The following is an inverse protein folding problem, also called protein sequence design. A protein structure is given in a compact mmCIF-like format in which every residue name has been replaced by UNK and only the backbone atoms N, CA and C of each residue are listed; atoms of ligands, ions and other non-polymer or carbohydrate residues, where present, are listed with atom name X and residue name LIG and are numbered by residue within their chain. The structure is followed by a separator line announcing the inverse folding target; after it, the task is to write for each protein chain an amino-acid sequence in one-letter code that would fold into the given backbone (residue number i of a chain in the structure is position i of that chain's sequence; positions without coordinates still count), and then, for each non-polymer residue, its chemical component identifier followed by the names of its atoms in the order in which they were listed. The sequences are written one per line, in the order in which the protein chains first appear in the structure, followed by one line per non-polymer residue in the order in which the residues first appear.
data_IF_473405966186
#
_entry.id   IF_473405966186
#
_cell.length_a   1.000
_cell.length_b   1.000
_cell.length_c   1.000
_cell.angle_alpha   90.00
_cell.angle_beta   90.00
_cell.angle_gamma   90.00
#
_symmetry.space_group_name_H-M   'P 1'
#
loop_
_entity.id
_entity.type
_entity.pdbx_description
1 polymer ?
#
# COMPACT_ATOMS: atom_id res chain seq x y z
N UNK A 1 -77.50 20.58 37.61
CA UNK A 1 -76.89 19.41 36.51
C UNK A 1 -75.30 20.21 36.06
N UNK A 2 -74.94 21.27 36.69
CA UNK A 2 -73.94 21.99 35.96
C UNK A 2 -72.78 22.59 36.74
N UNK A 3 -72.38 22.04 38.01
CA UNK A 3 -71.27 22.15 38.90
C UNK A 3 -70.37 21.13 38.21
N UNK A 4 -71.13 19.47 38.39
CA UNK A 4 -70.05 18.65 37.78
C UNK A 4 -69.32 18.22 36.89
N UNK A 5 -70.04 19.24 35.48
CA UNK A 5 -69.24 19.48 33.97
C UNK A 5 -68.19 20.40 34.44
N UNK A 6 -68.19 21.36 35.11
CA UNK A 6 -67.43 22.31 35.21
C UNK A 6 -66.24 21.80 36.02
N UNK A 7 -66.20 20.93 36.47
CA UNK A 7 -65.49 20.16 37.43
C UNK A 7 -64.35 19.32 36.65
N UNK A 8 -64.98 18.63 35.96
CA UNK A 8 -64.74 17.55 35.25
C UNK A 8 -63.78 18.54 33.92
N UNK A 9 -64.34 19.37 33.31
CA UNK A 9 -63.56 20.14 32.28
C UNK A 9 -62.41 20.97 32.77
N UNK A 10 -62.45 21.04 33.77
CA UNK A 10 -61.50 21.89 34.62
C UNK A 10 -60.50 20.73 34.91
N UNK A 11 -60.52 19.17 35.54
CA UNK A 11 -59.67 18.47 35.57
C UNK A 11 -59.26 17.70 34.38
N UNK A 12 -60.02 18.00 33.14
CA UNK A 12 -59.57 17.47 31.70
C UNK A 12 -58.65 18.45 30.90
N UNK A 13 -58.75 19.49 31.67
CA UNK A 13 -57.88 20.88 30.83
C UNK A 13 -56.40 20.69 31.73
N UNK A 14 -56.74 20.43 32.96
CA UNK A 14 -55.61 20.11 34.02
C UNK A 14 -54.79 19.12 33.84
N UNK A 15 -55.48 18.02 33.24
CA UNK A 15 -54.64 16.50 32.84
C UNK A 15 -53.61 17.12 31.12
N UNK A 16 -54.37 17.71 30.28
CA UNK A 16 -54.13 17.92 29.32
C UNK A 16 -52.66 17.88 28.99
N UNK A 17 -51.49 18.61 30.28
CA UNK A 17 -50.69 19.26 29.82
C UNK A 17 -49.63 17.92 30.40
N UNK A 18 -50.54 16.82 31.11
CA UNK A 18 -49.69 15.47 31.49
C UNK A 18 -49.47 14.80 30.28
N UNK A 19 -50.81 14.63 29.54
CA UNK A 19 -51.00 13.83 28.19
C UNK A 19 -50.28 13.80 26.85
N UNK A 20 -50.26 15.31 26.96
CA UNK A 20 -48.73 15.91 26.08
C UNK A 20 -47.37 16.01 25.93
N UNK A 21 -47.34 16.07 27.71
CA UNK A 21 -45.47 16.35 27.83
C UNK A 21 -45.08 15.46 28.69
N UNK A 22 -45.72 13.61 28.54
CA UNK A 22 -44.79 12.58 29.03
C UNK A 22 -44.87 11.40 28.15
N UNK A 23 -44.85 11.79 26.86
CA UNK A 23 -44.30 11.22 26.00
C UNK A 23 -43.21 11.06 24.95
N UNK A 24 -42.36 11.71 25.79
CA UNK A 24 -40.78 11.61 25.15
C UNK A 24 -40.13 10.33 25.29
N UNK A 25 -40.10 9.82 24.36
CA UNK A 25 -39.39 8.31 24.05
C UNK A 25 -37.97 8.42 23.90
N UNK A 26 -36.88 7.68 23.95
CA UNK A 26 -36.11 7.98 23.74
C UNK A 26 -35.65 8.46 22.41
N UNK A 27 -36.72 8.34 21.13
CA UNK A 27 -36.96 8.56 19.97
C UNK A 27 -37.29 9.76 19.46
N UNK A 28 -37.81 10.93 20.15
CA UNK A 28 -38.29 11.79 20.75
C UNK A 28 -36.89 13.06 20.82
N UNK A 29 -36.56 12.21 22.20
CA UNK A 29 -35.46 13.10 22.84
C UNK A 29 -34.02 13.01 21.68
N UNK A 30 -34.00 11.97 21.01
CA UNK A 30 -32.63 11.73 19.86
C UNK A 30 -32.73 12.63 18.54
N UNK A 31 -34.38 12.43 18.52
CA UNK A 31 -34.41 13.71 17.44
C UNK A 31 -34.52 15.36 17.58
N UNK A 32 -34.72 15.77 18.89
CA UNK A 32 -34.57 16.86 19.43
C UNK A 32 -33.11 17.13 19.60
N UNK A 33 -32.41 16.35 20.19
CA UNK A 33 -30.93 16.45 19.97
C UNK A 33 -30.12 16.47 18.87
N UNK A 34 -30.76 15.28 17.90
CA UNK A 34 -30.14 15.47 16.03
C UNK A 34 -30.52 16.40 15.54
N UNK A 35 -31.80 17.10 15.78
CA UNK A 35 -32.31 18.79 15.35
C UNK A 35 -31.44 19.94 15.94
N UNK A 36 -31.08 19.64 17.37
CA UNK A 36 -30.75 21.02 17.76
C UNK A 36 -29.01 20.51 17.44
N UNK A 37 -28.60 19.99 17.45
CA UNK A 37 -26.62 19.25 17.09
C UNK A 37 -27.03 20.17 15.13
N UNK A 38 -27.92 19.56 14.78
CA UNK A 38 -27.61 20.23 13.14
C UNK A 38 -28.05 21.43 12.87
N UNK A 39 -29.13 22.26 13.58
CA UNK A 39 -28.83 23.67 13.76
C UNK A 39 -27.70 24.37 14.43
N UNK A 40 -27.13 23.88 15.62
CA UNK A 40 -26.10 24.54 16.05
C UNK A 40 -24.62 24.02 15.09
N UNK A 41 -24.64 22.87 14.52
CA UNK A 41 -23.31 22.90 13.67
C UNK A 41 -23.56 21.95 11.99
N UNK A 42 -24.33 23.23 11.00
CA UNK A 42 -24.40 22.68 9.49
C UNK A 42 -23.68 22.04 8.87
N UNK A 43 -22.22 22.53 9.35
CA UNK A 43 -21.12 21.47 8.67
C UNK A 43 -21.27 20.00 8.92
N UNK A 44 -21.66 19.58 9.79
CA UNK A 44 -21.90 18.26 10.00
C UNK A 44 -22.91 17.51 8.77
N UNK A 45 -23.56 18.21 8.68
CA UNK A 45 -24.48 17.61 7.37
C UNK A 45 -23.85 17.76 6.53
N UNK A 46 -22.62 18.61 6.20
CA UNK A 46 -22.22 19.11 4.56
C UNK A 46 -21.26 17.92 5.13
N UNK A 47 -20.68 17.86 5.63
CA UNK A 47 -19.61 16.81 5.76
C UNK A 47 -19.99 15.15 5.83
N UNK A 48 -20.89 14.78 6.23
CA UNK A 48 -21.75 13.97 6.19
C UNK A 48 -22.36 13.27 4.33
N UNK A 49 -22.53 14.31 3.61
CA UNK A 49 -23.18 14.51 2.36
C UNK A 49 -21.59 13.87 1.59
N UNK A 50 -20.81 15.12 1.93
CA UNK A 50 -19.30 14.93 1.46
C UNK A 50 -19.31 13.67 1.22
N UNK A 51 -18.68 12.81 2.75
CA UNK A 51 -18.83 11.84 3.25
C UNK A 51 -19.18 10.56 1.92
N UNK A 52 -20.63 10.47 2.12
CA UNK A 52 -21.34 9.52 1.43
C UNK A 52 -21.14 10.29 -0.08
N UNK A 53 -21.41 10.91 -0.67
CA UNK A 53 -20.80 11.25 -2.18
C UNK A 53 -19.29 10.73 -2.38
N UNK A 54 -18.42 11.05 -1.74
CA UNK A 54 -16.84 10.94 -2.08
C UNK A 54 -16.62 8.71 -1.60
N UNK A 55 -17.61 8.30 -0.64
CA UNK A 55 -17.72 6.98 -0.68
C UNK A 55 -18.48 6.15 -1.99
N UNK A 56 -19.42 6.84 -2.60
CA UNK A 56 -20.21 6.83 -3.72
C UNK A 56 -19.34 6.58 -5.14
N UNK A 57 -18.55 7.62 -5.12
CA UNK A 57 -17.36 8.18 -5.78
C UNK A 57 -16.20 7.24 -6.02
N UNK A 58 -15.63 7.02 -5.22
CA UNK A 58 -14.88 5.74 -4.58
C UNK A 58 -14.87 4.40 -5.34
N UNK A 59 -16.44 3.99 -4.96
CA UNK A 59 -17.02 2.89 -5.20
C UNK A 59 -16.94 2.64 -6.80
N UNK A 60 -17.49 4.20 -7.68
CA UNK A 60 -17.29 3.98 -8.97
C UNK A 60 -16.34 4.20 -9.55
N UNK A 61 -15.17 4.80 -8.95
CA UNK A 61 -13.82 4.44 -9.43
C UNK A 61 -12.95 3.22 -9.34
N UNK A 62 -13.28 2.36 -8.75
CA UNK A 62 -13.11 0.81 -8.71
C UNK A 62 -12.86 0.30 -10.07
N UNK A 63 -11.92 -0.32 -9.55
CA UNK A 63 -11.42 -0.91 -11.20
C UNK A 63 -12.66 -1.99 -11.82
N UNK A 64 -13.75 -1.79 -12.26
CA UNK A 64 -14.60 -2.89 -12.28
C UNK A 64 -13.83 -3.56 -13.61
N UNK A 65 -13.29 -4.75 -13.51
CA UNK A 65 -13.40 -5.72 -14.62
C UNK A 65 -14.85 -5.76 -15.69
N UNK A 66 -14.13 -5.31 -16.64
CA UNK A 66 -15.90 -5.23 -17.80
C UNK A 66 -16.10 -7.32 -17.73
N UNK A 67 -17.01 -7.34 -17.50
CA UNK A 67 -17.51 -8.18 -17.59
C UNK A 67 -18.13 -8.79 -19.31
N UNK A 68 -17.34 -9.94 -19.89
CA UNK A 68 -17.49 -9.56 -21.30
C UNK A 68 -16.35 -9.20 -22.01
N UNK A 69 -15.21 -8.97 -21.56
CA UNK A 69 -13.48 -8.51 -22.18
C UNK A 69 -13.21 -9.54 -21.97
N UNK A 70 -12.48 -10.38 -23.16
CA UNK A 70 -11.46 -11.58 -23.33
C UNK A 70 -10.13 -10.85 -22.51
N UNK A 71 -9.87 -12.02 -21.14
CA UNK A 71 -8.74 -12.09 -20.83
C UNK A 71 -7.45 -11.60 -21.89
N UNK A 72 -6.77 -10.51 -21.63
CA UNK A 72 -5.63 -10.04 -23.04
C UNK A 72 -4.89 -10.87 -23.01
N UNK A 73 -4.59 -11.76 -24.21
CA UNK A 73 -3.91 -12.65 -24.70
C UNK A 73 -1.94 -11.84 -24.62
N UNK A 74 -1.30 -12.14 -23.22
CA UNK A 74 0.19 -12.18 -23.22
C UNK A 74 0.82 -13.30 -23.30
N UNK A 75 1.62 -12.66 -24.54
CA UNK A 75 2.66 -13.62 -24.56
C UNK A 75 3.91 -14.05 -23.53
N UNK A 76 4.22 -13.41 -22.69
CA UNK A 76 4.80 -13.63 -21.72
C UNK A 76 4.85 -15.02 -21.01
N UNK A 77 5.99 -15.90 -20.34
CA UNK A 77 5.52 -17.14 -19.97
C UNK A 77 5.08 -16.67 -18.66
N UNK A 78 5.31 -15.85 -17.89
CA UNK A 78 4.27 -15.02 -16.60
C UNK A 78 3.97 -13.75 -16.27
N UNK A 79 3.09 -13.34 -15.82
CA UNK A 79 2.36 -11.91 -16.04
C UNK A 79 1.77 -11.90 -14.64
N UNK A 80 1.52 -11.23 -13.80
CA UNK A 80 1.22 -10.32 -12.96
C UNK A 80 1.02 -9.04 -12.38
N UNK A 81 -0.99 -8.72 -12.01
CA UNK A 81 -1.11 -7.35 -12.86
C UNK A 81 -2.42 -7.45 -10.96
N UNK A 82 -1.70 -5.92 -9.53
CA UNK A 82 -2.26 -6.35 -9.35
C UNK A 82 -2.57 -4.54 -8.64
N UNK A 83 -3.76 -4.44 -8.01
CA UNK A 83 -4.48 -3.13 -8.03
C UNK A 83 -4.22 -3.09 -6.12
N UNK A 84 -3.45 -2.19 -5.74
CA UNK A 84 -2.90 -1.73 -4.60
C UNK A 84 -3.66 -0.44 -4.40
N UNK A 85 -4.66 -1.14 -3.35
CA UNK A 85 -5.31 0.15 -2.42
C UNK A 85 -4.44 0.80 -1.50
N UNK A 86 -5.39 2.33 -1.40
CA UNK A 86 -4.79 3.49 -0.58
C UNK A 86 -4.77 2.95 1.15
N UNK A 87 -5.39 2.00 1.14
CA UNK A 87 -5.62 1.62 2.88
C UNK A 87 -4.88 -0.10 2.80
N UNK A 88 -3.87 -0.55 1.59
CA UNK A 88 -3.17 -1.45 1.61
C UNK A 88 -3.59 -2.81 1.04
N UNK A 89 -5.16 -2.71 0.80
CA UNK A 89 -5.77 -3.68 0.41
C UNK A 89 -5.52 -4.15 -0.99
N UNK A 90 -5.01 -5.21 -1.26
CA UNK A 90 -4.59 -5.39 -2.65
C UNK A 90 -5.57 -6.56 -3.40
N UNK A 91 -6.06 -7.04 -4.32
CA UNK A 91 -6.86 -7.45 -5.55
C UNK A 91 -5.90 -7.61 -6.86
N UNK A 92 -5.84 -9.14 -7.13
CA UNK A 92 -5.27 -9.68 -8.32
C UNK A 92 -5.92 -9.02 -9.48
N UNK A 93 -5.97 -8.66 -10.39
CA UNK A 93 -6.68 -7.56 -11.81
C UNK A 93 -6.29 -9.85 -13.13
N UNK A 94 -5.01 -9.72 -13.27
CA UNK A 94 -4.72 -10.52 -13.67
C UNK A 94 -3.26 -11.50 -13.40
N UNK A 95 -3.83 -12.54 -14.06
CA UNK A 95 -2.32 -13.77 -13.10
C UNK A 95 -2.24 -14.85 -14.62
N UNK A 96 -1.17 -14.77 -15.30
CA UNK A 96 -1.13 -15.94 -15.93
C UNK A 96 0.59 -16.56 -15.45
N UNK A 97 0.64 -18.04 -15.12
CA UNK A 97 1.94 -18.55 -14.51
C UNK A 97 2.54 -18.10 -13.21
N UNK A 98 1.76 -17.36 -12.23
CA UNK A 98 2.33 -17.04 -11.06
C UNK A 98 2.91 -17.53 -10.37
N UNK A 99 3.11 -18.93 -10.07
CA UNK A 99 4.22 -19.37 -9.04
C UNK A 99 4.76 -20.22 -10.29
N UNK A 100 5.59 -20.13 -11.32
CA UNK A 100 6.79 -20.33 -11.96
C UNK A 100 7.92 -20.01 -11.52
N UNK A 101 8.78 -20.79 -11.32
CA UNK A 101 10.34 -20.11 -11.14
C UNK A 101 11.21 -19.97 -12.35
N UNK A 102 11.11 -18.90 -11.98
CA UNK A 102 11.55 -17.97 -13.66
C UNK A 102 13.33 -17.42 -13.32
N UNK A 103 13.72 -16.76 -14.50
CA UNK A 103 14.83 -16.25 -14.17
C UNK A 103 14.61 -14.86 -14.09
N UNK A 104 14.68 -13.89 -13.40
CA UNK A 104 13.94 -12.58 -13.34
C UNK A 104 15.57 -11.54 -13.68
N UNK A 105 16.71 -12.11 -14.17
CA UNK A 105 17.34 -10.93 -14.61
C UNK A 105 17.48 -10.04 -13.94
N UNK A 106 17.67 -8.65 -14.26
CA UNK A 106 18.09 -7.76 -13.34
C UNK A 106 16.88 -7.13 -12.22
N UNK A 107 15.38 -8.04 -12.33
CA UNK A 107 14.63 -7.18 -11.23
C UNK A 107 15.23 -7.73 -9.84
N UNK A 108 16.50 -8.80 -9.76
CA UNK A 108 17.07 -8.82 -8.88
C UNK A 108 17.39 -7.72 -7.90
N UNK A 109 18.16 -6.50 -8.64
CA UNK A 109 18.44 -5.35 -7.94
C UNK A 109 17.87 -5.23 -7.44
N UNK A 110 16.13 -5.33 -7.41
CA UNK A 110 14.91 -4.79 -6.56
C UNK A 110 15.15 -5.04 -4.93
N UNK A 111 16.07 -6.32 -4.45
CA UNK A 111 16.00 -7.00 -3.82
C UNK A 111 17.82 -6.60 -3.20
N UNK A 112 18.56 -6.26 -3.99
CA UNK A 112 19.53 -5.58 -3.53
C UNK A 112 19.76 -4.16 -2.86
N UNK A 113 18.73 -3.50 -3.78
CA UNK A 113 18.29 -1.88 -2.82
C UNK A 113 17.37 -2.08 -2.02
N UNK A 114 16.65 -3.12 -1.71
CA UNK A 114 15.66 -3.94 -0.30
C UNK A 114 16.57 -4.14 0.63
N UNK A 115 17.73 -4.44 0.67
CA UNK A 115 18.86 -4.78 1.51
C UNK A 115 19.94 -3.79 1.55
N UNK A 116 20.22 -3.03 0.89
CA UNK A 116 21.40 -1.59 1.17
C UNK A 116 20.00 -0.69 2.23
N UNK A 117 19.08 -0.80 1.24
CA UNK A 117 18.15 0.58 2.66
C UNK A 117 17.64 0.34 3.89
N UNK A 118 17.37 -1.00 3.83
CA UNK A 118 17.72 -1.43 5.50
C UNK A 118 18.68 -1.76 6.57
N UNK A 119 19.75 -2.02 5.70
CA UNK A 119 21.28 -2.47 6.48
C UNK A 119 21.92 -1.62 6.36
N UNK A 120 22.10 0.24 5.68
CA UNK A 120 23.15 0.71 5.12
C UNK A 120 22.85 1.59 5.12
N UNK A 121 23.75 2.70 5.96
CA UNK A 121 23.65 4.14 6.46
C UNK A 121 23.88 4.59 4.94
N UNK A 122 22.67 5.35 4.66
CA UNK A 122 22.44 6.40 3.46
C UNK A 122 23.85 7.35 3.21
N UNK A 123 24.68 7.85 4.15
CA UNK A 123 25.65 9.03 4.00
C UNK A 123 26.59 8.14 3.63
N UNK A 124 26.82 6.51 4.34
CA UNK A 124 28.29 5.95 4.24
C UNK A 124 28.98 6.08 2.95
N UNK A 125 30.16 6.42 2.76
CA UNK A 125 30.78 6.33 1.47
C UNK A 125 31.13 5.01 0.73
N UNK A 126 30.66 4.55 -0.55
CA UNK A 126 31.75 3.60 -1.21
C UNK A 126 32.00 4.44 -2.19
N UNK A 127 33.92 3.69 -2.01
CA UNK A 127 34.32 3.94 -3.57
C UNK A 127 34.20 2.95 -4.60
N UNK A 128 34.33 2.92 -5.65
CA UNK A 128 33.98 1.86 -6.72
C UNK A 128 35.46 1.12 -6.85
N UNK A 129 36.05 0.01 -6.69
CA UNK A 129 36.55 -0.70 -6.79
C UNK A 129 37.05 -1.28 -8.56
N UNK A 130 37.69 -1.69 -8.28
CA UNK A 130 38.37 -2.51 -10.05
C UNK A 130 37.55 -3.73 -9.63
N UNK A 131 37.36 -4.63 -8.67
CA UNK A 131 36.45 -5.86 -9.01
C UNK A 131 35.38 -5.63 -8.90
N UNK A 132 34.25 -4.54 -8.62
CA UNK A 132 33.10 -4.13 -8.79
C UNK A 132 33.35 -3.60 -10.24
N UNK A 133 33.69 -3.25 -11.02
CA UNK A 133 33.68 -3.01 -12.21
C UNK A 133 33.95 -4.09 -13.40
N UNK A 134 34.85 -5.12 -12.77
CA UNK A 134 35.54 -5.89 -13.59
C UNK A 134 34.11 -7.39 -13.45
N UNK A 135 33.96 -7.53 -11.99
CA UNK A 135 32.93 -8.77 -11.70
C UNK A 135 31.88 -9.33 -12.89
N UNK A 136 31.37 -8.37 -13.97
CA UNK A 136 30.28 -8.55 -15.09
C UNK A 136 30.75 -7.89 -16.16
N UNK A 137 31.22 -8.20 -16.99
CA UNK A 137 31.83 -8.38 -18.45
C UNK A 137 30.74 -7.26 -19.30
N UNK A 138 29.57 -6.39 -18.55
CA UNK A 138 28.62 -6.12 -19.08
C UNK A 138 27.37 -4.88 -18.49
N UNK A 139 27.51 -4.04 -18.36
CA UNK A 139 26.40 -2.83 -17.69
C UNK A 139 26.91 -2.00 -16.80
N UNK A 140 28.59 -1.62 -17.44
CA UNK A 140 29.06 -0.87 -15.87
C UNK A 140 29.33 0.53 -16.48
N UNK A 141 29.12 1.83 -15.78
CA UNK A 141 29.37 3.20 -16.36
C UNK A 141 30.14 3.56 -15.11
N UNK A 142 30.19 3.08 -13.99
CA UNK A 142 30.93 3.73 -12.83
C UNK A 142 32.47 3.52 -13.43
N UNK A 143 33.42 4.55 -12.87
CA UNK A 143 34.50 4.58 -12.87
C UNK A 143 35.17 4.08 -11.63
N UNK A 144 36.04 3.39 -11.88
CA UNK A 144 37.36 3.24 -10.70
C UNK A 144 37.95 4.15 -9.77
N UNK A 145 37.43 3.67 -8.31
CA UNK A 145 38.19 5.07 -7.50
C UNK A 145 36.78 6.46 -7.45
N UNK A 146 35.84 6.07 -8.16
CA UNK A 146 34.50 7.23 -7.91
C UNK A 146 33.96 6.64 -6.21
N UNK A 147 33.37 8.14 -6.25
CA UNK A 147 33.35 7.64 -4.56
C UNK A 147 31.64 8.39 -4.49
N UNK A 148 30.99 7.20 -4.04
CA UNK A 148 29.05 7.64 -4.16
C UNK A 148 29.00 7.77 -2.45
N UNK A 149 27.79 8.04 -2.19
CA UNK A 149 27.14 7.78 -0.46
C UNK A 149 26.40 6.51 -1.46
N UNK A 150 26.01 5.95 -0.23
CA UNK A 150 25.32 4.83 0.03
C UNK A 150 23.26 5.36 -1.58
N UNK A 151 23.23 6.34 -0.40
CA UNK A 151 22.45 6.85 -1.15
C UNK A 151 22.10 7.29 -2.76
N UNK A 152 23.43 7.72 -3.15
CA UNK A 152 23.77 8.51 -4.25
C UNK A 152 23.63 7.20 -5.49
N UNK A 153 24.67 6.24 -4.77
CA UNK A 153 25.20 4.42 -5.50
C UNK A 153 23.43 3.93 -6.00
N UNK A 154 22.34 3.94 -5.18
CA UNK A 154 20.74 3.60 -5.68
C UNK A 154 20.23 3.86 -6.77
N UNK A 155 21.28 4.85 -7.28
CA UNK A 155 20.04 5.85 -8.69
C UNK A 155 20.89 5.05 -9.87
N UNK A 156 22.16 4.71 -9.97
CA UNK A 156 22.85 4.05 -10.84
C UNK A 156 22.37 2.45 -10.85
N UNK A 157 22.20 1.88 -9.56
CA UNK A 157 21.69 0.71 -9.09
C UNK A 157 19.95 0.53 -10.07
N UNK A 158 19.48 1.23 -9.97
CA UNK A 158 17.70 1.34 -10.18
C UNK A 158 17.11 1.42 -11.57
N UNK A 159 18.31 2.78 -11.93
CA UNK A 159 17.58 3.69 -12.85
C UNK A 159 18.38 2.91 -14.18
N UNK A 160 19.71 2.71 -14.22
CA UNK A 160 20.76 2.15 -15.30
C UNK A 160 20.72 1.03 -14.76
N UNK A 161 20.68 0.07 -14.30
CA UNK A 161 20.68 -1.69 -13.58
C UNK A 161 21.87 -1.62 -13.39
N UNK A 162 22.62 -1.02 -12.92
CA UNK A 162 24.27 -1.35 -12.80
C UNK A 162 24.66 -2.43 -12.54
N UNK A 163 25.22 -3.23 -12.71
CA UNK A 163 26.29 -4.06 -12.26
C UNK A 163 27.10 -3.65 -11.34
N UNK A 164 28.30 -2.90 -11.40
CA UNK A 164 29.16 -2.24 -10.63
C UNK A 164 28.70 -2.18 -9.14
N UNK A 165 27.36 -1.20 -9.55
CA UNK A 165 27.13 -0.99 -7.98
C UNK A 165 26.40 -1.98 -7.39
N UNK A 166 25.66 -2.65 -7.94
CA UNK A 166 25.21 -4.11 -6.98
C UNK A 166 26.50 -5.05 -6.48
N UNK A 167 27.64 -5.09 -7.28
CA UNK A 167 28.60 -5.30 -6.86
C UNK A 167 29.57 -4.73 -5.77
N UNK A 168 29.61 -3.67 -6.10
CA UNK A 168 30.03 -2.38 -4.82
C UNK A 168 29.44 -2.63 -3.21
N UNK A 169 28.01 -2.35 -3.68
CA UNK A 169 27.50 -3.33 -2.54
C UNK A 169 27.59 -4.16 -1.66
N UNK A 170 27.60 -5.19 -2.38
CA UNK A 170 27.91 -6.66 -1.92
C UNK A 170 29.82 -6.54 -1.59
N UNK A 171 30.34 -5.85 -2.10
CA UNK A 171 31.55 -5.97 -1.68
C UNK A 171 31.94 -5.68 0.15
N UNK A 172 31.03 -4.42 0.49
CA UNK A 172 30.93 -3.69 1.85
C UNK A 172 31.20 -4.99 3.10
N UNK A 173 30.34 -5.74 2.59
CA UNK A 173 30.22 -6.87 3.93
C UNK A 173 30.68 -8.30 3.14
N UNK A 174 30.98 -8.90 2.17
CA UNK A 174 31.56 -9.72 1.55
C UNK A 174 29.72 -10.22 0.50
N UNK A 175 30.32 -10.66 -0.63
CA UNK A 175 29.27 -11.37 -1.36
C UNK A 175 28.42 -12.13 -0.64
N UNK A 176 29.29 -13.02 -0.54
CA UNK A 176 28.07 -14.35 0.25
C UNK A 176 27.01 -14.08 1.24
N UNK A 177 27.77 -12.81 2.66
CA UNK A 177 27.19 -12.28 3.55
C UNK A 177 25.92 -11.66 2.91
N UNK A 178 26.09 -10.93 1.78
CA UNK A 178 25.49 -10.10 1.33
C UNK A 178 24.14 -11.43 0.67
N UNK A 179 24.76 -11.82 -0.08
CA UNK A 179 23.49 -12.85 -0.97
C UNK A 179 22.81 -13.75 0.58
N UNK A 180 22.80 -13.98 1.72
CA UNK A 180 22.50 -14.65 2.66
C UNK A 180 21.77 -13.56 3.32
N UNK A 181 21.70 -12.72 3.24
CA UNK A 181 20.75 -11.25 3.68
C UNK A 181 19.76 -11.02 2.38
N UNK A 182 20.11 -10.92 1.47
CA UNK A 182 18.59 -11.39 0.11
C UNK A 182 17.75 -12.53 0.47
N UNK A 183 18.26 -13.68 0.79
CA UNK A 183 17.64 -14.78 1.28
C UNK A 183 17.14 -15.04 2.20
N UNK A 184 17.89 -14.52 3.41
CA UNK A 184 16.76 -13.61 4.96
C UNK A 184 15.83 -12.69 4.37
N UNK A 185 15.95 -11.43 4.13
CA UNK A 185 15.13 -10.79 3.39
C UNK A 185 13.92 -11.18 2.65
N UNK A 186 14.19 -11.98 1.55
CA UNK A 186 13.13 -12.69 0.85
C UNK A 186 12.42 -13.76 1.75
N UNK A 187 13.01 -13.93 2.72
CA UNK A 187 12.02 -15.26 4.04
C UNK A 187 11.38 -14.38 4.48
N UNK A 188 11.41 -13.23 5.08
CA UNK A 188 10.76 -11.87 5.70
C UNK A 188 9.49 -11.48 5.05
N UNK A 189 9.93 -11.34 3.97
CA UNK A 189 8.90 -10.88 3.13
C UNK A 189 7.92 -11.88 2.58
N UNK A 190 7.99 -13.32 2.64
CA UNK A 190 6.92 -14.38 2.47
C UNK A 190 7.22 -14.66 1.03
N UNK A 191 8.96 -14.36 0.16
CA UNK A 191 8.57 -15.02 -1.02
C UNK A 191 9.40 -16.33 -1.20
N UNK A 192 8.09 -17.40 -1.15
CA UNK A 192 9.10 -18.66 -0.73
C UNK A 192 9.36 -19.19 -2.00
N UNK A 193 9.10 -19.08 -3.23
CA UNK A 193 9.46 -19.37 -4.15
C UNK A 193 10.91 -18.48 -4.88
N UNK A 194 11.79 -17.61 -4.34
CA UNK A 194 12.56 -17.23 -4.62
C UNK A 194 13.76 -17.54 -4.10
N UNK A 195 14.82 -17.72 -4.70
CA UNK A 195 16.12 -17.73 -3.98
C UNK A 195 17.16 -16.97 -4.76
N UNK A 196 18.25 -16.00 -3.82
CA UNK A 196 19.26 -15.54 -4.81
C UNK A 196 20.57 -15.88 -4.15
N UNK A 197 21.36 -15.71 -5.83
CA UNK A 197 22.67 -16.51 -5.62
C UNK A 197 23.67 -15.21 -5.70
N UNK A 198 23.41 -14.28 -6.12
CA UNK A 198 24.43 -13.04 -6.07
C UNK A 198 23.44 -11.65 -6.41
N UNK A 199 23.60 -10.70 -6.35
CA UNK A 199 23.59 -9.84 -6.16
C UNK A 199 23.05 -8.42 -7.45
N UNK A 200 22.95 -9.03 -8.62
CA UNK A 200 23.11 -8.06 -10.11
C UNK A 200 22.35 -8.70 -11.28
N UNK A 201 22.89 -10.64 -10.95
CA UNK A 201 22.40 -11.68 -11.94
C UNK A 201 22.88 -11.07 -13.31
N UNK A 202 24.04 -11.67 -13.64
CA UNK A 202 24.26 -11.89 -15.17
C UNK A 202 24.82 -13.32 -15.70
N UNK A 203 25.17 -14.33 -14.87
CA UNK A 203 25.55 -15.34 -14.89
C UNK A 203 24.71 -16.44 -14.57
N UNK A 204 23.95 -17.13 -15.75
CA UNK A 204 23.24 -18.37 -16.01
C UNK A 204 23.86 -19.60 -14.70
N UNK A 205 22.84 -19.92 -13.97
CA UNK A 205 22.94 -21.35 -13.25
C UNK A 205 21.98 -21.99 -14.08
N UNK A 206 21.60 -22.61 -14.49
CA UNK A 206 21.71 -23.58 -15.36
C UNK A 206 22.01 -24.91 -15.16
N UNK A 207 21.54 -25.47 -13.78
CA UNK A 207 21.90 -26.60 -13.15
C UNK A 207 21.18 -27.30 -12.60
#
# INVERSE_FOLDING_TARGET
MTQNITFFLAAFLLSLPFWLGFNVSSETLSEAFFWKEMTESPELLQAQVIRQKLEEQVLRERPILKQNVLSPEIQAQSALSIFIRKDGGTKILFEQGGSRRLPIASITKLMTAQVVAKHYDPATRITISRSAVLEEQDAGYLRIGDVFSVQDLLYPLLMESSNDAAAAFAEMMGKEAFVDLMNLESGELGLKDTHFVNPSLLRFAFG
#
